data_IF_260750372287
#
_entry.id   IF_260750372287
#
_cell.length_a   1.000
_cell.length_b   1.000
_cell.length_c   1.000
_cell.angle_alpha   90.00
_cell.angle_beta   90.00
_cell.angle_gamma   90.00
#
_symmetry.space_group_name_H-M   'P 1'
#
loop_
_entity.id
_entity.type
_entity.pdbx_description
1 polymer ?
#
# COMPACT_ATOMS: atom_id res chain seq x y z
N UNK A 1 -18.09 -20.51 2.83
CA UNK A 1 -18.51 -19.09 2.54
C UNK A 1 -19.53 -18.90 3.88
N UNK A 2 -19.01 -17.93 4.88
CA UNK A 2 -19.71 -17.43 5.81
C UNK A 2 -20.91 -16.70 5.13
N UNK A 3 -22.01 -17.33 5.28
CA UNK A 3 -23.36 -16.56 5.02
C UNK A 3 -23.54 -15.20 4.48
N UNK A 4 -24.35 -14.09 4.58
CA UNK A 4 -24.60 -12.97 3.75
C UNK A 4 -23.83 -11.90 4.40
N UNK A 5 -22.55 -12.51 4.95
CA UNK A 5 -21.51 -11.14 5.48
C UNK A 5 -20.51 -10.82 4.08
N UNK A 6 -20.59 -10.90 3.09
CA UNK A 6 -19.63 -10.60 1.64
C UNK A 6 -19.31 -9.14 1.91
N UNK A 7 -19.99 -8.48 2.95
CA UNK A 7 -19.79 -6.72 2.35
C UNK A 7 -18.75 -6.22 3.71
N UNK A 8 -18.44 -7.23 4.04
CA UNK A 8 -18.02 -7.04 5.48
C UNK A 8 -15.92 -7.37 5.47
N UNK A 9 -15.17 -6.43 5.31
CA UNK A 9 -13.70 -6.88 5.68
C UNK A 9 -13.44 -7.27 7.21
N UNK A 10 -12.57 -8.52 7.49
CA UNK A 10 -12.43 -8.26 9.33
C UNK A 10 -10.61 -8.50 9.28
N UNK A 11 -10.00 -7.32 9.89
CA UNK A 11 -8.44 -7.22 9.98
C UNK A 11 -8.15 -7.27 11.58
N UNK A 12 -7.96 -7.84 11.41
CA UNK A 12 -7.08 -8.39 13.11
C UNK A 12 -5.76 -7.41 13.45
N UNK A 13 -5.62 -6.14 14.11
CA UNK A 13 -4.25 -5.51 14.25
C UNK A 13 -4.38 -6.00 15.88
N UNK A 14 -3.69 -6.72 16.09
CA UNK A 14 -3.53 -6.85 17.94
C UNK A 14 -3.44 -5.68 18.80
N UNK A 15 -4.16 -5.28 19.88
CA UNK A 15 -5.41 -6.06 20.29
C UNK A 15 -6.71 -5.59 19.76
N UNK A 16 -6.91 -5.28 18.73
CA UNK A 16 -7.51 -4.78 17.91
C UNK A 16 -8.15 -5.11 16.31
N UNK A 17 -9.30 -5.73 16.62
CA UNK A 17 -10.20 -5.73 15.09
C UNK A 17 -10.90 -4.87 14.31
N UNK A 18 -10.45 -4.59 13.62
CA UNK A 18 -10.98 -3.32 12.79
C UNK A 18 -12.18 -4.02 11.61
N UNK A 19 -13.54 -3.99 11.44
CA UNK A 19 -14.17 -4.50 10.72
C UNK A 19 -14.79 -3.17 9.69
N UNK A 20 -14.61 -3.63 8.20
CA UNK A 20 -14.97 -2.47 7.49
C UNK A 20 -16.26 -2.87 6.73
N UNK A 21 -17.41 -2.54 6.74
CA UNK A 21 -18.27 -2.74 6.34
C UNK A 21 -18.95 -1.32 4.62
N UNK A 22 -19.39 -1.66 3.55
CA UNK A 22 -19.39 -0.67 2.51
C UNK A 22 -20.93 -0.74 2.43
N UNK A 23 -22.03 -1.50 3.22
CA UNK A 23 -23.38 -1.05 3.25
C UNK A 23 -23.53 -0.86 4.78
N UNK A 24 -24.91 -0.40 5.07
CA UNK A 24 -25.18 -0.15 6.30
C UNK A 24 -25.39 -1.66 6.73
N UNK A 25 -25.49 -2.11 8.09
CA UNK A 25 -25.67 -3.86 8.64
C UNK A 25 -26.69 -2.91 10.19
N UNK A 26 -27.65 -3.66 10.22
CA UNK A 26 -28.35 -3.37 11.42
C UNK A 26 -27.76 -3.55 13.17
N UNK A 27 -28.58 -3.55 14.16
CA UNK A 27 -27.80 -3.61 15.30
C UNK A 27 -27.81 -4.90 16.08
N UNK A 28 -29.12 -5.55 15.11
CA UNK A 28 -28.76 -7.30 15.43
C UNK A 28 -27.19 -7.74 14.92
N UNK A 29 -27.35 -7.43 13.65
CA UNK A 29 -26.28 -8.13 12.93
C UNK A 29 -24.67 -7.07 13.40
N UNK A 30 -24.65 -6.51 14.18
CA UNK A 30 -23.42 -5.96 14.89
C UNK A 30 -23.56 -6.80 16.43
N UNK A 31 -24.91 -6.78 17.01
CA UNK A 31 -24.42 -7.94 18.41
C UNK A 31 -24.21 -9.45 17.64
N UNK A 32 -24.44 -10.17 16.74
CA UNK A 32 -24.28 -10.97 16.69
C UNK A 32 -23.03 -10.83 15.76
N UNK A 33 -22.07 -10.10 15.36
CA UNK A 33 -21.03 -10.01 14.99
C UNK A 33 -19.68 -9.98 16.26
N UNK A 34 -20.57 -9.08 17.02
CA UNK A 34 -19.91 -9.01 18.71
C UNK A 34 -19.25 -10.32 19.37
N UNK A 35 -20.54 -10.98 18.96
CA UNK A 35 -20.55 -12.03 20.14
C UNK A 35 -19.92 -13.33 19.00
N UNK A 36 -20.17 -13.46 17.80
CA UNK A 36 -19.23 -14.34 17.09
C UNK A 36 -17.65 -13.94 17.02
N UNK A 37 -16.90 -12.93 17.13
CA UNK A 37 -15.86 -12.70 16.77
C UNK A 37 -15.58 -13.08 18.56
N UNK A 38 -15.69 -12.50 19.67
CA UNK A 38 -16.02 -13.01 20.96
C UNK A 38 -15.63 -14.69 21.12
N UNK A 39 -16.54 -15.40 20.78
CA UNK A 39 -16.71 -16.95 20.99
C UNK A 39 -15.70 -17.83 20.09
N UNK A 40 -14.70 -16.95 19.48
CA UNK A 40 -13.91 -17.75 18.34
C UNK A 40 -12.44 -17.84 19.44
N UNK A 41 -12.14 -19.21 19.37
CA UNK A 41 -10.91 -19.95 20.57
C UNK A 41 -10.00 -19.38 20.12
N UNK A 42 -8.93 -18.63 20.90
CA UNK A 42 -7.64 -18.60 21.40
C UNK A 42 -7.57 -16.99 20.55
N UNK A 43 -8.65 -16.07 19.71
CA UNK A 43 -8.96 -14.50 19.46
C UNK A 43 -9.35 -14.15 20.37
N UNK A 44 -8.12 -13.13 21.11
CA UNK A 44 -8.13 -12.45 22.37
C UNK A 44 -7.68 -11.01 21.45
N UNK A 45 -9.39 -9.84 21.83
CA UNK A 45 -9.06 -8.66 21.20
C UNK A 45 -9.34 -7.31 22.88
N UNK A 46 -9.11 -6.28 22.75
CA UNK A 46 -9.53 -5.70 23.86
C UNK A 46 -10.76 -4.34 22.88
N UNK A 47 -10.33 -4.25 21.16
CA UNK A 47 -11.49 -3.63 21.22
C UNK A 47 -11.85 -3.94 19.68
N UNK A 48 -13.25 -3.84 19.17
CA UNK A 48 -13.96 -3.93 17.95
C UNK A 48 -13.97 -2.43 17.14
N UNK A 49 -13.30 -2.40 15.73
CA UNK A 49 -13.77 -0.97 15.49
C UNK A 49 -14.68 -1.24 14.36
N UNK A 50 -15.94 -0.28 14.06
CA UNK A 50 -16.35 -0.40 12.54
C UNK A 50 -16.11 0.72 11.93
N UNK A 51 -15.64 0.62 10.43
CA UNK A 51 -15.67 1.28 9.69
C UNK A 51 -16.63 1.31 8.60
N UNK A 52 -17.57 2.27 8.64
CA UNK A 52 -18.44 2.44 7.44
C UNK A 52 -17.94 3.35 6.17
N UNK A 53 -17.76 2.54 5.26
CA UNK A 53 -17.34 3.07 4.16
C UNK A 53 -18.06 3.77 3.21
N UNK A 54 -19.74 3.40 3.30
CA UNK A 54 -20.50 3.90 2.88
C UNK A 54 -21.11 5.59 3.30
N UNK A 55 -20.49 5.92 4.38
CA UNK A 55 -20.95 7.16 5.09
C UNK A 55 -19.25 7.97 4.28
N UNK A 56 -19.73 9.27 4.88
CA UNK A 56 -18.88 10.48 4.61
C UNK A 56 -18.28 10.86 5.97
N UNK A 57 -19.25 11.11 6.61
CA UNK A 57 -19.39 11.17 8.08
C UNK A 57 -19.78 10.61 9.26
N UNK A 58 -18.97 10.10 10.10
CA UNK A 58 -19.60 9.82 11.60
C UNK A 58 -19.13 8.13 10.80
N UNK A 59 -18.46 7.96 10.14
CA UNK A 59 -18.48 6.60 9.69
C UNK A 59 -17.34 5.74 10.62
N UNK A 60 -16.67 5.85 12.15
CA UNK A 60 -16.38 5.16 12.65
C UNK A 60 -16.75 4.88 13.87
N UNK A 61 -17.60 3.29 14.65
CA UNK A 61 -18.19 3.30 15.87
C UNK A 61 -17.60 2.25 16.31
N UNK A 62 -17.37 2.28 18.12
CA UNK A 62 -16.71 1.22 18.62
C UNK A 62 -17.95 0.62 18.88
N UNK A 63 -18.13 -0.94 18.82
CA UNK A 63 -18.99 -1.83 18.74
C UNK A 63 -17.94 -2.95 20.16
N UNK A 64 -16.76 -2.59 20.64
CA UNK A 64 -16.39 -3.20 21.68
C UNK A 64 -15.64 -2.88 22.02
N UNK A 65 -15.00 -2.40 23.34
CA UNK A 65 -14.47 -1.64 24.31
C UNK A 65 -13.89 -0.56 24.07
N UNK A 66 -13.05 0.11 24.03
CA UNK A 66 -12.09 1.64 23.66
C UNK A 66 -11.68 1.99 22.26
N UNK A 67 -11.87 3.56 22.15
CA UNK A 67 -11.06 3.29 21.01
C UNK A 67 -9.97 3.56 21.28
N UNK A 68 -9.02 2.74 19.86
CA UNK A 68 -7.37 2.29 20.12
C UNK A 68 -6.91 3.74 19.58
N UNK A 69 -5.66 4.22 20.55
CA UNK A 69 -4.98 5.00 20.73
C UNK A 69 -3.73 4.66 20.40
N UNK A 70 -3.15 4.01 20.29
CA UNK A 70 -1.97 3.51 19.39
C UNK A 70 -2.18 1.84 19.35
N UNK A 71 -2.08 1.52 17.52
CA UNK A 71 -2.22 0.63 16.81
C UNK A 71 -1.52 0.58 16.02
N UNK A 72 -0.68 -1.04 15.60
CA UNK A 72 0.16 -1.31 15.23
C UNK A 72 -0.21 -2.30 14.40
N UNK A 73 0.68 -2.42 13.19
CA UNK A 73 0.41 -3.55 11.87
C UNK A 73 1.97 -3.81 12.61
N UNK A 74 1.87 -5.64 12.44
CA UNK A 74 3.23 -6.17 12.11
C UNK A 74 3.20 -7.17 11.17
N UNK A 75 4.81 -6.95 10.78
CA UNK A 75 4.88 -7.65 9.84
C UNK A 75 6.24 -8.22 9.68
N UNK A 76 6.97 -9.80 9.68
CA UNK A 76 8.37 -9.87 10.02
C UNK A 76 8.74 -9.77 11.03
N UNK A 77 9.61 -8.39 10.84
CA UNK A 77 10.17 -8.21 12.28
C UNK A 77 10.10 -6.03 12.70
N UNK A 78 8.90 -5.89 11.70
CA UNK A 78 8.93 -4.42 11.29
C UNK A 78 7.33 -4.36 12.20
N UNK A 79 7.75 -2.97 12.41
CA UNK A 79 5.91 -2.27 12.74
C UNK A 79 5.79 -1.32 12.76
N UNK A 80 4.40 -0.94 12.14
CA UNK A 80 3.87 0.06 11.09
C UNK A 80 2.76 1.32 12.01
N UNK A 81 2.99 1.78 12.29
CA UNK A 81 1.71 2.82 12.84
C UNK A 81 0.72 2.66 12.22
N UNK A 82 -0.35 3.16 12.66
CA UNK A 82 -1.94 2.78 12.39
C UNK A 82 -2.92 3.49 13.28
N UNK A 83 -3.59 4.38 12.76
CA UNK A 83 -4.73 5.07 13.14
C UNK A 83 -5.94 4.26 12.26
N UNK A 84 -6.59 3.31 13.54
CA UNK A 84 -8.14 2.52 13.20
C UNK A 84 -9.18 3.69 13.20
N UNK A 85 -9.14 4.66 13.80
CA UNK A 85 -10.15 5.27 14.04
C UNK A 85 -10.36 6.70 12.74
N UNK A 86 -9.82 6.41 11.68
CA UNK A 86 -10.16 7.35 10.82
C UNK A 86 -10.89 6.59 9.30
N UNK A 87 -11.92 7.70 9.02
CA UNK A 87 -12.59 7.30 7.87
C UNK A 87 -12.19 6.06 6.77
N UNK A 88 -11.29 6.33 6.30
CA UNK A 88 -10.22 5.55 4.78
C UNK A 88 -9.20 4.75 5.37
N UNK A 89 -7.75 5.39 4.67
CA UNK A 89 -7.16 4.25 4.67
C UNK A 89 -5.89 4.28 6.28
N UNK A 90 -6.06 3.22 7.20
CA UNK A 90 -5.79 3.33 8.26
C UNK A 90 -4.01 3.50 8.33
N UNK A 91 -3.26 3.45 7.45
CA UNK A 91 -2.11 3.81 7.40
C UNK A 91 -1.28 2.71 6.82
N UNK A 92 -1.84 1.50 6.70
CA UNK A 92 -0.87 -0.07 5.64
C UNK A 92 -2.34 -0.94 5.17
N UNK A 93 -1.07 -1.51 4.40
CA UNK A 93 -1.65 -2.30 3.44
C UNK A 93 -1.61 -3.61 3.66
N UNK A 94 -2.72 -4.58 3.96
CA UNK A 94 -1.85 -5.99 4.05
C UNK A 94 -1.76 -6.70 3.15
N UNK A 95 -2.55 -6.24 1.58
CA UNK A 95 -2.44 -6.92 0.27
C UNK A 95 -1.54 -6.87 -0.20
N UNK A 96 -0.30 -5.62 0.09
CA UNK A 96 0.93 -5.32 -0.55
C UNK A 96 2.06 -6.46 0.54
N UNK A 97 2.01 -7.22 1.15
CA UNK A 97 2.67 -8.16 1.84
C UNK A 97 3.97 -8.97 1.02
N UNK A 98 3.54 -9.51 -0.13
CA UNK A 98 4.48 -10.13 -1.09
C UNK A 98 4.97 -9.00 -1.73
N UNK A 99 5.02 -7.79 -2.40
CA UNK A 99 5.39 -6.75 -2.43
C UNK A 99 6.43 -6.10 -1.49
N UNK A 100 6.26 -5.99 -0.31
CA UNK A 100 7.72 -5.67 0.98
C UNK A 100 8.51 -6.92 0.93
N UNK A 101 7.78 -7.93 1.11
CA UNK A 101 8.59 -9.38 1.13
C UNK A 101 9.71 -9.22 0.03
N UNK A 102 9.37 -9.03 -1.36
CA UNK A 102 10.37 -9.20 -2.59
C UNK A 102 11.09 -7.74 -2.04
N UNK A 103 10.63 -6.75 -1.53
CA UNK A 103 11.94 -5.68 -1.47
C UNK A 103 12.93 -5.81 -0.52
N UNK A 104 12.58 -6.92 0.48
CA UNK A 104 13.57 -7.11 1.59
C UNK A 104 14.95 -8.29 1.00
N UNK A 105 14.05 -8.36 -0.05
CA UNK A 105 14.60 -9.99 -0.47
C UNK A 105 15.80 -8.99 -2.16
N UNK A 106 15.36 -8.39 -2.53
CA UNK A 106 15.86 -7.61 -4.00
C UNK A 106 16.22 -5.92 -3.39
N UNK A 107 16.48 -5.35 -2.40
CA UNK A 107 16.88 -3.56 -2.34
C UNK A 107 18.13 -3.92 -2.20
N UNK A 108 18.64 -4.94 -1.50
CA UNK A 108 20.32 -4.37 -0.56
C UNK A 108 20.88 -3.67 -2.17
N UNK A 109 22.05 -2.79 -1.64
CA UNK A 109 22.69 -1.85 -2.31
C UNK A 109 22.21 -1.21 -3.54
N UNK A 110 21.05 -0.66 -3.29
CA UNK A 110 20.22 0.03 -4.36
C UNK A 110 19.38 1.25 -3.64
N UNK A 111 19.47 2.36 -4.92
CA UNK A 111 19.05 3.64 -4.58
C UNK A 111 17.74 3.52 -4.72
N UNK A 112 17.08 3.68 -4.21
CA UNK A 112 15.23 3.59 -4.11
C UNK A 112 14.65 4.47 -4.40
N UNK A 113 13.62 4.67 -5.12
CA UNK A 113 12.55 5.88 -5.50
C UNK A 113 11.26 5.11 -4.98
N UNK A 114 11.01 5.57 -4.43
CA UNK A 114 9.11 4.84 -3.78
C UNK A 114 8.03 6.49 -4.16
N UNK A 115 7.43 5.92 -5.05
CA UNK A 115 6.51 7.10 -5.99
C UNK A 115 5.21 7.08 -4.43
N UNK A 116 4.18 8.00 -4.53
CA UNK A 116 2.66 7.63 -4.33
C UNK A 116 3.27 6.80 -2.68
N UNK A 117 4.48 7.00 -1.93
CA UNK A 117 5.28 6.71 -0.80
C UNK A 117 3.94 6.27 0.54
N UNK A 118 2.80 7.25 0.33
CA UNK A 118 1.84 7.25 1.78
C UNK A 118 2.48 7.34 3.37
N UNK A 119 2.64 6.11 3.91
CA UNK A 119 3.18 6.02 5.21
C UNK A 119 4.41 5.46 4.88
N UNK A 120 4.72 5.07 3.89
CA UNK A 120 6.46 4.71 3.36
C UNK A 120 6.66 3.21 3.91
N UNK A 121 5.54 2.18 4.06
CA UNK A 121 5.73 0.75 4.50
C UNK A 121 6.71 0.52 3.62
N UNK A 122 7.03 0.42 1.93
CA UNK A 122 7.35 0.18 1.04
C UNK A 122 8.81 0.19 1.07
N UNK A 123 9.39 1.49 1.17
CA UNK A 123 10.77 2.26 1.98
C UNK A 123 11.28 1.34 3.12
N UNK A 124 10.67 1.70 3.82
CA UNK A 124 10.95 0.40 5.13
C UNK A 124 11.25 -0.94 4.69
N UNK A 125 10.62 -1.72 3.84
CA UNK A 125 11.03 -2.94 3.81
C UNK A 125 12.50 -3.17 3.09
N UNK A 126 12.52 -2.41 1.85
CA UNK A 126 13.00 -1.97 1.17
C UNK A 126 14.76 -1.78 1.80
N UNK A 127 14.64 -0.98 3.13
CA UNK A 127 15.53 -0.06 3.37
C UNK A 127 16.25 -1.61 4.79
N UNK A 128 15.20 -2.46 5.20
CA UNK A 128 15.18 -3.84 5.93
C UNK A 128 15.92 -4.30 5.19
N UNK A 129 15.73 -4.41 3.65
CA UNK A 129 16.52 -5.61 2.63
C UNK A 129 18.36 -4.90 2.37
N UNK A 130 18.25 -3.89 3.09
CA UNK A 130 19.81 -3.35 2.87
C UNK A 130 20.28 -2.26 1.49
N UNK A 131 18.80 -1.44 1.55
CA UNK A 131 19.06 -0.70 0.71
C UNK A 131 19.87 0.70 0.99
N UNK A 132 20.50 1.22 0.27
CA UNK A 132 21.60 2.01 0.47
C UNK A 132 21.02 3.73 0.47
N UNK A 133 19.31 3.90 0.36
CA UNK A 133 18.65 5.32 0.46
C UNK A 133 17.48 4.84 -0.43
N UNK A 134 16.68 5.13 0.38
CA UNK A 134 14.88 5.35 0.12
C UNK A 134 14.68 7.04 -0.06
N UNK A 135 13.95 7.52 -1.54
CA UNK A 135 13.93 8.50 -1.52
C UNK A 135 12.53 8.23 -1.63
N UNK A 136 11.04 8.93 -0.47
CA UNK A 136 10.18 8.69 -0.79
C UNK A 136 9.12 10.08 -0.93
N UNK A 137 8.38 9.97 -2.20
CA UNK A 137 7.95 11.45 -2.59
C UNK A 137 6.04 11.14 -2.49
N UNK A 138 5.65 11.96 -1.71
CA UNK A 138 3.90 11.98 -1.63
C UNK A 138 3.81 13.18 -1.66
N UNK A 139 2.28 13.38 -1.88
CA UNK A 139 1.43 14.96 -1.89
C UNK A 139 0.48 14.82 -0.58
N UNK A 140 1.05 14.08 0.48
CA UNK A 140 0.50 13.99 1.78
C UNK A 140 1.58 14.17 2.94
N UNK A 141 1.93 15.58 3.47
CA UNK A 141 2.23 15.90 4.23
C UNK A 141 2.64 14.94 5.83
N UNK A 142 0.75 14.95 6.22
CA UNK A 142 0.87 13.76 7.32
C UNK A 142 0.95 12.35 7.08
N UNK A 143 0.50 11.57 5.54
CA UNK A 143 1.02 10.82 5.58
C UNK A 143 3.09 10.06 5.71
N UNK A 144 3.69 11.22 5.00
CA UNK A 144 5.00 11.31 5.02
C UNK A 144 5.56 11.70 6.69
N UNK A 145 4.57 12.10 7.55
CA UNK A 145 5.08 12.47 8.74
C UNK A 145 4.54 11.48 9.42
N UNK A 146 4.04 10.41 9.41
CA UNK A 146 3.53 9.09 9.86
C UNK A 146 5.16 8.23 9.23
N UNK A 147 5.44 7.89 7.78
CA UNK A 147 6.54 7.98 7.26
C UNK A 147 7.33 7.77 8.26
N UNK A 148 8.09 8.81 8.49
CA UNK A 148 9.47 9.31 9.36
C UNK A 148 9.39 8.63 10.24
N UNK A 149 8.09 8.68 11.13
CA UNK A 149 8.03 8.02 12.19
C UNK A 149 8.24 6.23 12.01
N UNK A 150 7.60 5.72 11.52
CA UNK A 150 7.75 4.22 10.65
C UNK A 150 8.94 3.69 10.42
N UNK A 151 10.02 5.13 9.72
CA UNK A 151 11.49 4.30 9.50
C UNK A 151 12.56 4.87 11.04
N UNK A 152 12.16 5.45 11.98
CA UNK A 152 12.82 5.90 13.02
C UNK A 152 12.28 4.51 14.19
N UNK A 153 11.13 3.84 14.25
CA UNK A 153 10.65 2.91 15.39
C UNK A 153 11.13 1.58 14.09
N UNK A 154 11.35 1.04 13.71
CA UNK A 154 12.29 0.05 12.46
C UNK A 154 13.59 0.01 12.59
N UNK A 155 14.19 1.24 13.75
CA UNK A 155 15.96 1.62 13.14
C UNK A 155 16.53 1.70 11.89
N UNK A 156 15.41 2.14 11.00
CA UNK A 156 16.57 2.14 9.57
C UNK A 156 16.64 3.69 8.89
N UNK A 157 18.29 3.65 8.81
CA UNK A 157 18.50 4.93 7.98
C UNK A 157 18.55 4.73 6.45
N UNK A 158 18.86 6.49 6.05
CA UNK A 158 18.98 6.18 4.68
C UNK A 158 17.46 6.71 3.66
N UNK A 159 16.44 7.51 4.77
CA UNK A 159 15.41 7.77 3.87
C UNK A 159 15.19 9.11 4.06
N UNK A 160 14.50 9.80 2.47
CA UNK A 160 14.43 10.81 2.72
C UNK A 160 12.64 10.87 2.30
N UNK A 161 12.58 11.77 2.87
CA UNK A 161 10.52 12.26 2.19
C UNK A 161 10.71 13.72 1.79
N UNK A 162 9.91 13.78 0.24
CA UNK A 162 9.54 14.63 -0.07
C UNK A 162 8.18 15.01 -0.63
N UNK A 163 7.52 15.61 -0.22
CA UNK A 163 6.33 16.33 -0.55
C UNK A 163 6.10 17.09 -1.73
N UNK A 164 6.12 16.17 -2.50
CA UNK A 164 6.00 16.64 -3.86
C UNK A 164 4.84 16.09 -4.60
N UNK A 165 3.94 16.71 -5.36
CA UNK A 165 3.33 16.47 -6.87
C UNK A 165 3.96 15.92 -7.82
N UNK A 166 4.10 14.74 -7.69
CA UNK A 166 4.59 13.30 -8.51
C UNK A 166 4.68 14.24 -10.34
N UNK A 167 3.43 14.13 -10.10
CA UNK A 167 3.06 14.88 -11.76
C UNK A 167 3.44 16.05 -12.19
N UNK A 168 4.19 16.99 -11.09
CA UNK A 168 4.46 18.53 -11.65
C UNK A 168 5.76 18.38 -11.32
N UNK A 169 6.61 17.28 -10.84
CA UNK A 169 8.05 17.72 -10.27
C UNK A 169 8.70 16.81 -10.69
N UNK A 170 8.69 15.54 -11.83
CA UNK A 170 9.64 15.16 -12.51
C UNK A 170 11.41 15.38 -12.28
N UNK A 171 11.08 16.70 -12.90
CA UNK A 171 12.41 17.12 -13.51
C UNK A 171 13.37 17.39 -11.95
N UNK A 172 12.60 17.69 -10.56
CA UNK A 172 13.16 17.77 -9.34
C UNK A 172 13.39 15.95 -8.77
N UNK A 173 12.56 15.35 -8.86
CA UNK A 173 12.68 14.01 -8.66
C UNK A 173 14.29 12.97 -9.56
N UNK A 174 14.15 13.56 -10.80
CA UNK A 174 15.14 12.77 -11.72
C UNK A 174 16.47 13.27 -11.26
N UNK A 175 16.79 14.70 -10.51
CA UNK A 175 18.05 14.90 -10.54
C UNK A 175 18.50 14.98 -9.10
N UNK A 176 17.76 13.73 -8.66
CA UNK A 176 18.12 13.29 -7.34
C UNK A 176 18.35 11.54 -7.48
N UNK A 177 18.20 11.68 -8.93
CA UNK A 177 18.17 10.10 -9.80
C UNK A 177 20.14 9.67 -9.61
N UNK A 178 20.85 8.83 -10.44
CA UNK A 178 19.66 7.62 -11.25
C UNK A 178 19.54 6.77 -9.97
N UNK A 179 19.01 6.43 -10.11
CA UNK A 179 17.70 5.03 -9.18
C UNK A 179 18.43 3.60 -9.88
N UNK A 180 18.49 2.35 -8.48
CA UNK A 180 18.34 1.25 -9.33
C UNK A 180 17.38 0.66 -8.76
N UNK A 181 16.34 1.14 -8.36
CA UNK A 181 15.01 0.34 -7.99
C UNK A 181 13.65 1.49 -7.98
N UNK A 182 12.78 1.57 -8.88
CA UNK A 182 11.46 2.70 -8.87
C UNK A 182 10.53 2.15 -8.56
N UNK A 183 9.80 2.23 -7.36
CA UNK A 183 8.46 1.59 -6.66
C UNK A 183 7.39 2.53 -7.05
N UNK A 184 6.27 2.26 -7.91
CA UNK A 184 5.14 2.79 -8.28
C UNK A 184 3.93 2.37 -7.84
N UNK A 185 3.65 2.90 -6.79
CA UNK A 185 2.44 2.84 -6.19
C UNK A 185 0.86 3.58 -5.83
N UNK A 186 0.10 4.37 -7.22
CA UNK A 186 -0.28 5.37 -7.35
C UNK A 186 -1.93 4.50 -7.00
N UNK A 187 -2.42 5.54 -6.49
CA UNK A 187 -3.91 5.23 -6.21
C UNK A 187 -4.79 5.19 -7.92
N UNK A 188 -5.88 4.65 -7.77
CA UNK A 188 -6.82 4.58 -8.87
C UNK A 188 -6.93 5.58 -9.31
N UNK A 189 -7.21 6.51 -8.26
CA UNK A 189 -7.86 7.63 -8.43
C UNK A 189 -7.93 8.54 -7.71
N UNK A 190 -7.17 9.83 -7.94
CA UNK A 190 -6.52 10.77 -6.82
C UNK A 190 -7.24 12.27 -7.22
N UNK A 191 -8.69 11.85 -7.45
CA UNK A 191 -8.99 13.14 -7.70
C UNK A 191 -8.80 14.14 -9.41
N UNK A 192 -8.47 15.46 -9.29
CA UNK A 192 -7.83 16.09 -10.66
C UNK A 192 -6.71 15.77 -10.30
N UNK A 193 -5.32 15.27 -9.60
CA UNK A 193 -4.36 15.14 -9.64
C UNK A 193 -3.70 14.20 -10.48
N UNK A 194 -4.75 12.63 -10.15
CA UNK A 194 -3.92 11.63 -10.80
C UNK A 194 -5.14 10.34 -10.98
N UNK A 195 -5.14 9.65 -12.14
CA UNK A 195 -5.83 8.75 -12.64
C UNK A 195 -5.24 7.82 -13.79
N UNK A 196 -5.22 6.76 -12.76
CA UNK A 196 -4.13 5.45 -13.60
C UNK A 196 -4.37 5.70 -15.02
N UNK A 197 -5.60 5.41 -15.77
CA UNK A 197 -5.64 5.31 -17.07
C UNK A 197 -5.24 6.12 -18.12
N UNK A 198 -5.06 7.68 -17.18
CA UNK A 198 -5.05 8.93 -17.85
C UNK A 198 -3.21 9.15 -17.74
N UNK A 199 -2.74 8.68 -16.33
CA UNK A 199 -1.62 9.58 -15.91
C UNK A 199 -0.26 8.73 -16.16
N UNK A 200 -0.79 7.11 -15.45
CA UNK A 200 0.22 6.28 -15.37
C UNK A 200 1.08 6.11 -16.50
N UNK A 201 1.05 6.07 -17.59
CA UNK A 201 2.03 6.19 -18.98
C UNK A 201 3.00 7.76 -18.91
N UNK A 202 3.03 8.85 -17.92
CA UNK A 202 3.68 9.69 -18.04
C UNK A 202 4.40 9.74 -17.20
N UNK A 203 4.37 8.81 -16.30
CA UNK A 203 5.22 7.87 -15.36
C UNK A 203 6.36 7.12 -16.00
N UNK A 204 5.71 6.12 -16.67
CA UNK A 204 6.43 5.33 -17.70
C UNK A 204 7.56 6.34 -18.62
N UNK A 205 7.33 7.05 -19.19
CA UNK A 205 7.84 7.70 -20.18
C UNK A 205 9.33 8.65 -19.64
N UNK A 206 8.84 8.95 -17.90
CA UNK A 206 10.24 9.23 -17.12
C UNK A 206 11.02 8.42 -16.99
N UNK A 207 11.27 7.01 -16.56
CA UNK A 207 12.03 6.15 -15.91
C UNK A 207 13.16 6.24 -16.49
N UNK A 208 13.20 6.19 -18.04
CA UNK A 208 14.49 5.96 -18.65
C UNK A 208 15.53 7.10 -18.65
N UNK A 209 15.16 7.95 -18.71
CA UNK A 209 15.69 9.09 -17.65
C UNK A 209 16.72 9.56 -16.29
N UNK A 210 15.50 8.45 -15.45
CA UNK A 210 16.03 8.80 -13.80
C UNK A 210 16.27 7.55 -12.95
N UNK A 211 16.55 6.56 -14.23
CA UNK A 211 17.33 5.03 -14.04
C UNK A 211 18.52 5.04 -14.15
N UNK A 212 19.33 4.11 -13.58
CA UNK A 212 20.46 3.22 -13.97
C UNK A 212 20.25 2.12 -15.21
N UNK A 213 20.72 1.40 -15.78
CA UNK A 213 21.70 0.07 -16.73
C UNK A 213 20.92 -0.74 -15.71
N UNK A 214 20.17 -1.76 -16.03
CA UNK A 214 19.78 -2.92 -14.97
C UNK A 214 19.01 -2.21 -14.25
N UNK A 215 18.41 -1.28 -13.94
CA UNK A 215 17.50 -1.13 -12.86
C UNK A 215 16.14 -1.35 -12.89
N UNK A 216 15.34 -1.78 -11.55
CA UNK A 216 14.41 -2.52 -11.92
C UNK A 216 12.98 -1.79 -11.30
N UNK A 217 11.99 -2.04 -12.16
CA UNK A 217 10.97 -1.20 -11.77
C UNK A 217 9.84 -1.86 -11.59
N UNK A 218 9.12 -1.68 -9.67
CA UNK A 218 8.08 -2.39 -9.13
C UNK A 218 6.89 -1.26 -9.26
N UNK A 219 5.98 -1.91 -10.07
CA UNK A 219 4.60 -1.07 -10.70
C UNK A 219 3.35 -2.03 -10.16
N UNK A 220 2.71 -1.16 -9.56
CA UNK A 220 1.80 -1.41 -8.81
C UNK A 220 0.69 -0.90 -9.52
N UNK A 221 -0.65 -2.08 -9.28
CA UNK A 221 -2.03 -1.71 -10.23
C UNK A 221 -3.13 -2.30 -9.53
N UNK A 222 -3.81 -1.28 -8.65
CA UNK A 222 -4.78 -1.54 -7.87
C UNK A 222 -5.96 -1.40 -8.32
N UNK A 223 -6.76 -2.26 -9.40
CA UNK A 223 -8.04 -1.73 -10.08
C UNK A 223 -8.79 -3.00 -10.64
N UNK A 224 -10.26 -2.70 -10.21
CA UNK A 224 -10.50 -4.07 -10.81
C UNK A 224 -11.23 -4.15 -12.09
N UNK A 225 -11.03 -3.00 -12.64
CA UNK A 225 -10.79 -2.96 -14.28
C UNK A 225 -9.89 -3.05 -15.19
N UNK A 226 -8.61 -2.73 -14.63
CA UNK A 226 -7.51 -3.20 -15.42
C UNK A 226 -6.53 -4.18 -15.06
N UNK A 227 -6.24 -5.06 -16.02
CA UNK A 227 -5.65 -6.09 -15.65
C UNK A 227 -3.95 -5.83 -15.94
N UNK A 228 -3.40 -7.03 -15.88
CA UNK A 228 -1.96 -6.84 -15.85
C UNK A 228 -1.58 -6.43 -17.06
N UNK A 229 -2.45 -6.78 -18.44
CA UNK A 229 -1.53 -6.42 -19.66
C UNK A 229 -1.73 -4.48 -20.16
N UNK A 230 -2.66 -4.22 -19.29
CA UNK A 230 -2.50 -2.40 -19.15
C UNK A 230 -1.44 -1.98 -18.83
N UNK A 231 -0.33 -2.34 -18.13
CA UNK A 231 0.65 -1.78 -17.47
C UNK A 231 1.87 -2.31 -18.14
N UNK A 232 1.86 -3.84 -18.83
CA UNK A 232 3.09 -4.36 -19.60
C UNK A 232 2.83 -3.64 -21.32
N UNK A 233 1.51 -3.49 -21.75
CA UNK A 233 0.86 -2.68 -23.06
C UNK A 233 1.77 -1.23 -23.06
N UNK A 234 1.88 -0.28 -21.45
CA UNK A 234 2.42 0.59 -21.52
C UNK A 234 3.71 1.25 -21.50
N UNK A 235 4.48 -0.08 -20.64
CA UNK A 235 5.49 -0.10 -20.93
C UNK A 235 6.34 -0.71 -22.18
N UNK A 236 5.72 -1.35 -22.71
CA UNK A 236 6.16 -1.72 -24.46
C UNK A 236 6.01 -0.23 -25.09
N UNK A 237 5.36 0.25 -25.23
CA UNK A 237 4.95 1.45 -26.01
C UNK A 237 6.02 2.63 -25.33
N UNK A 238 5.49 3.03 -24.09
CA UNK A 238 6.46 4.06 -23.76
C UNK A 238 7.46 3.93 -22.73
N UNK A 239 8.33 3.03 -22.44
CA UNK A 239 9.50 2.60 -22.33
C UNK A 239 10.20 1.15 -22.09
N UNK A 240 10.01 0.81 -24.05
CA UNK A 240 10.49 -0.48 -24.61
C UNK A 240 11.89 -1.13 -24.16
N UNK A 241 13.20 0.04 -23.64
CA UNK A 241 13.87 -1.15 -22.72
C UNK A 241 13.72 -1.36 -21.25
N UNK A 242 12.82 -1.60 -20.84
CA UNK A 242 12.01 -1.76 -20.09
C UNK A 242 11.59 -3.03 -19.99
N UNK A 243 12.08 -4.70 -19.58
CA UNK A 243 11.09 -5.75 -20.06
C UNK A 243 10.63 -6.38 -19.20
N UNK A 244 9.59 -6.61 -19.06
CA UNK A 244 8.85 -7.46 -17.99
C UNK A 244 9.18 -8.76 -17.48
N UNK A 245 9.62 -8.95 -16.29
CA UNK A 245 10.63 -10.11 -15.64
C UNK A 245 8.84 -10.94 -15.16
N UNK A 246 8.55 -10.46 -13.88
CA UNK A 246 7.24 -11.37 -12.72
C UNK A 246 6.36 -11.06 -12.67
N UNK A 247 5.31 -11.42 -11.74
CA UNK A 247 4.20 -10.96 -11.61
C UNK A 247 4.02 -10.78 -10.59
N UNK A 248 3.71 -10.36 -8.99
CA UNK A 248 2.99 -10.86 -8.29
C UNK A 248 1.67 -10.12 -7.86
N UNK A 249 0.32 -11.33 -7.31
CA UNK A 249 -0.32 -10.53 -6.85
C UNK A 249 -0.70 -9.81 -5.85
N UNK A 250 -1.55 -9.95 -4.72
CA UNK A 250 -1.96 -9.32 -3.32
C UNK A 250 -1.96 -10.62 -2.69
N UNK A 251 -1.65 -10.07 -1.54
CA UNK A 251 -0.99 -11.04 0.27
C UNK A 251 -2.41 -12.23 -0.32
N UNK A 252 -3.54 -12.14 -0.69
CA UNK A 252 -4.90 -12.75 -0.50
C UNK A 252 -5.26 -13.22 -2.02
N UNK A 253 -4.35 -13.44 -3.05
CA UNK A 253 -4.95 -13.70 -4.00
C UNK A 253 -5.73 -14.90 -4.16
N UNK A 254 -5.21 -15.99 -3.09
CA UNK A 254 -5.92 -17.19 -3.26
C UNK A 254 -7.25 -17.07 -2.53
N UNK A 255 -7.84 -15.71 -2.17
CA UNK A 255 -9.22 -15.90 -1.58
C UNK A 255 -9.99 -14.56 -2.26
N UNK A 256 -9.52 -14.22 -3.27
CA UNK A 256 -10.14 -13.64 -4.58
C UNK A 256 -10.45 -14.14 -5.76
N UNK A 257 -11.69 -13.95 -6.26
CA UNK A 257 -12.46 -15.06 -6.81
C UNK A 257 -11.77 -14.75 -8.36
N UNK A 258 -10.91 -13.63 -8.82
CA UNK A 258 -10.10 -13.20 -9.62
C UNK A 258 -8.86 -12.35 -9.05
N UNK A 259 -7.60 -12.80 -9.34
CA UNK A 259 -6.55 -12.25 -8.61
C UNK A 259 -6.64 -10.87 -9.69
N UNK A 260 -6.48 -10.35 -11.31
CA UNK A 260 -6.45 -9.96 -11.47
C UNK A 260 -7.44 -8.47 -11.49
N UNK A 261 -8.96 -8.50 -10.73
CA UNK A 261 -9.35 -7.57 -10.17
C UNK A 261 -8.68 -6.64 -9.20
N UNK A 262 -7.59 -7.59 -7.68
CA UNK A 262 -7.17 -7.20 -7.23
C UNK A 262 -5.72 -6.61 -7.33
N UNK A 263 -4.95 -6.06 -6.71
CA UNK A 263 -3.56 -5.94 -6.20
C UNK A 263 -3.04 -6.70 -7.00
N UNK A 264 -2.19 -6.07 -8.29
CA UNK A 264 -1.08 -6.48 -9.45
C UNK A 264 0.40 -5.87 -8.88
N UNK A 265 1.14 -6.24 -8.77
CA UNK A 265 2.98 -6.28 -8.58
C UNK A 265 3.33 -6.70 -9.67
N UNK A 266 4.08 -5.69 -10.98
CA UNK A 266 4.87 -6.24 -11.87
C UNK A 266 6.20 -5.61 -12.03
N UNK A 267 7.09 -6.25 -11.95
CA UNK A 267 8.59 -5.75 -12.19
C UNK A 267 9.02 -6.02 -13.70
N UNK A 268 10.07 -4.64 -13.57
CA UNK A 268 10.44 -4.55 -15.25
C UNK A 268 11.95 -4.06 -14.98
N UNK A 269 12.55 -4.49 -15.81
CA UNK A 269 14.38 -4.37 -15.82
C UNK A 269 14.44 -3.89 -16.63
N UNK A 270 15.35 -2.75 -16.89
CA UNK A 270 15.77 -2.07 -17.83
C UNK A 270 16.80 -2.49 -18.35
N UNK A 271 17.20 -3.11 -19.68
CA UNK A 271 18.16 -3.70 -20.54
C UNK A 271 19.77 -2.97 -20.54
#
# INVERSE_FOLDING_TARGET
KWGDFSHLSIDYYPPTILVTTYKEIEKEEKDSLVDLLSSIPNLQFDSLVLQKRYLKTDNIEILKGEAPSNSYAFEAVERYILNLATPQNIGFFLDMGLGREWLRKNAAGKKVLNLFSYTCSLSVAALKGGALEAINVDMSRPALNVGEKNHRQNNVVGAKFIHYDIMKSFGNITKKGPYDLVIIDPPTNQGASFKVERDYHKIIRRLPEMTNEGAIVMACLNSPYLGSDFLISAFKEFAPMFHFEEKLYSSFSDMEANPEEGLKILFFRKA
#
